data_IF_200666775151
#
_entry.id   IF_200666775151
#
_cell.length_a   1.000
_cell.length_b   1.000
_cell.length_c   1.000
_cell.angle_alpha   90.00
_cell.angle_beta   90.00
_cell.angle_gamma   90.00
#
_symmetry.space_group_name_H-M   'P 1'
#
loop_
_entity.id
_entity.type
_entity.pdbx_description
1 polymer ?
#
# COMPACT_ATOMS: atom_id res chain seq x y z
N UNK A 1 -65.82 -3.41 -8.49
CA UNK A 1 -65.09 -2.86 -7.66
C UNK A 1 -64.06 -4.07 -7.69
N UNK A 2 -62.26 -3.16 -8.38
CA UNK A 2 -61.56 -4.06 -8.43
C UNK A 2 -60.46 -3.81 -7.56
N UNK A 3 -60.23 -4.80 -6.63
CA UNK A 3 -59.38 -4.56 -5.14
C UNK A 3 -57.69 -4.77 -6.66
N UNK A 4 -57.03 -3.78 -6.22
CA UNK A 4 -55.98 -3.14 -6.55
C UNK A 4 -54.90 -4.59 -5.64
N UNK A 5 -53.67 -4.90 -6.23
CA UNK A 5 -52.50 -6.02 -5.15
C UNK A 5 -51.81 -4.85 -4.60
N UNK A 6 -51.12 -5.14 -2.94
CA UNK A 6 -50.47 -4.29 -2.65
C UNK A 6 -48.84 -4.54 -3.21
N UNK A 7 -48.32 -3.50 -3.72
CA UNK A 7 -47.14 -2.93 -4.06
C UNK A 7 -45.49 -3.97 -2.88
N UNK A 8 -44.83 -5.12 -3.39
CA UNK A 8 -44.36 -5.64 -2.89
C UNK A 8 -42.67 -5.00 -2.81
N UNK A 9 -42.27 -3.94 -2.57
CA UNK A 9 -41.00 -3.32 -2.77
C UNK A 9 -40.11 -2.56 -1.92
N UNK A 10 -40.75 -2.93 -0.32
CA UNK A 10 -39.88 -2.86 0.91
C UNK A 10 -38.86 -4.10 1.60
N UNK A 11 -37.94 -4.08 0.78
CA UNK A 11 -36.76 -4.59 1.70
C UNK A 11 -36.62 -4.82 3.03
N UNK A 12 -36.41 -5.38 3.84
CA UNK A 12 -37.09 -5.57 5.21
C UNK A 12 -35.59 -5.19 5.88
N UNK A 13 -35.34 -4.59 7.30
CA UNK A 13 -34.02 -4.06 7.49
C UNK A 13 -33.11 -4.98 8.17
N UNK A 14 -34.07 -6.09 8.36
CA UNK A 14 -33.43 -7.33 8.87
C UNK A 14 -32.62 -7.90 8.06
N UNK A 15 -33.12 -8.53 6.51
CA UNK A 15 -32.51 -8.59 5.56
C UNK A 15 -31.41 -8.01 4.71
N UNK A 16 -31.53 -6.53 5.28
CA UNK A 16 -30.47 -5.54 4.72
C UNK A 16 -28.59 -6.17 6.26
N UNK A 17 -29.15 -6.41 7.07
CA UNK A 17 -28.41 -6.47 8.48
C UNK A 17 -27.62 -8.04 7.90
N UNK A 18 -28.69 -8.70 7.32
CA UNK A 18 -27.98 -10.62 7.19
C UNK A 18 -27.45 -10.49 6.27
N UNK A 19 -27.57 -9.86 4.43
CA UNK A 19 -26.99 -9.84 3.67
C UNK A 19 -25.19 -9.15 3.83
N UNK A 20 -25.23 -8.46 4.86
CA UNK A 20 -23.84 -7.38 5.25
C UNK A 20 -23.23 -7.95 6.20
N UNK A 21 -23.61 -9.09 6.99
CA UNK A 21 -22.95 -9.71 8.05
C UNK A 21 -22.70 -10.77 7.06
N UNK A 22 -23.20 -11.54 6.34
CA UNK A 22 -22.89 -12.67 5.90
C UNK A 22 -21.44 -12.02 4.89
N UNK A 23 -21.45 -10.71 4.11
CA UNK A 23 -20.60 -10.47 3.49
C UNK A 23 -19.14 -10.05 4.16
N UNK A 24 -19.13 -9.35 5.76
CA UNK A 24 -17.91 -9.46 6.51
C UNK A 24 -17.59 -10.92 7.01
N UNK A 25 -18.33 -11.75 7.62
CA UNK A 25 -18.23 -13.22 7.72
C UNK A 25 -17.55 -13.70 6.15
N UNK A 26 -17.92 -13.40 5.28
CA UNK A 26 -17.10 -14.02 4.05
C UNK A 26 -16.08 -14.04 3.88
N UNK A 27 -15.79 -12.16 4.37
CA UNK A 27 -14.46 -11.25 3.88
C UNK A 27 -12.95 -12.29 4.84
N UNK A 28 -13.43 -12.44 6.11
CA UNK A 28 -13.24 -12.88 7.30
C UNK A 28 -12.65 -14.13 6.73
N UNK A 29 -13.36 -14.85 6.48
CA UNK A 29 -13.22 -16.56 5.97
C UNK A 29 -12.02 -16.49 4.85
N UNK A 30 -12.37 -15.82 3.47
CA UNK A 30 -12.04 -15.58 2.51
C UNK A 30 -10.61 -15.49 2.93
N UNK A 31 -9.92 -14.44 3.73
CA UNK A 31 -8.65 -14.23 4.13
C UNK A 31 -8.03 -15.33 4.57
N UNK A 32 -9.07 -16.53 4.95
CA UNK A 32 -8.20 -18.33 5.44
C UNK A 32 -7.92 -19.07 4.15
N UNK A 33 -8.49 -18.76 2.73
CA UNK A 33 -8.08 -19.80 1.98
C UNK A 33 -7.16 -18.96 0.63
N UNK A 34 -6.27 -19.52 0.60
CA UNK A 34 -5.78 -18.62 -0.93
C UNK A 34 -6.51 -17.73 -1.68
N UNK A 35 -7.15 -16.97 -1.92
CA UNK A 35 -8.35 -16.84 -2.06
C UNK A 35 -8.54 -15.12 -2.77
N UNK A 36 -7.36 -14.61 -2.67
CA UNK A 36 -6.99 -13.23 -2.96
C UNK A 36 -8.06 -12.29 -4.36
N UNK A 37 -7.79 -13.15 -4.87
CA UNK A 37 -8.60 -12.62 -6.41
C UNK A 37 -10.37 -12.88 -5.92
N UNK A 38 -10.84 -14.08 -5.69
CA UNK A 38 -11.96 -13.91 -5.20
C UNK A 38 -12.39 -12.99 -4.86
N UNK A 39 -11.86 -12.75 -3.19
CA UNK A 39 -11.83 -11.37 -2.71
C UNK A 39 -11.95 -10.16 -3.13
N UNK A 40 -10.67 -9.95 -4.11
CA UNK A 40 -11.08 -8.69 -4.71
C UNK A 40 -12.57 -8.71 -5.84
N UNK A 41 -12.44 -9.91 -6.57
CA UNK A 41 -14.17 -9.82 -6.94
C UNK A 41 -15.38 -9.40 -6.53
N UNK A 42 -15.07 -10.24 -5.33
CA UNK A 42 -16.46 -10.22 -4.35
C UNK A 42 -16.93 -8.76 -3.94
N UNK A 43 -15.32 -7.72 -3.52
CA UNK A 43 -15.57 -6.08 -3.35
C UNK A 43 -16.40 -5.02 -4.64
N UNK A 44 -16.12 -5.78 -5.73
CA UNK A 44 -16.48 -4.91 -6.71
C UNK A 44 -17.50 -5.08 -7.42
N UNK A 45 -18.56 -5.91 -6.72
CA UNK A 45 -20.12 -6.66 -6.66
C UNK A 45 -21.12 -5.92 -5.75
N UNK A 46 -20.43 -5.27 -5.10
CA UNK A 46 -21.37 -4.81 -3.74
C UNK A 46 -21.77 -3.62 -3.75
N UNK A 47 -22.76 -2.95 -3.82
CA UNK A 47 -23.54 -1.46 -3.75
C UNK A 47 -24.74 -1.54 -3.47
N UNK A 48 -25.47 -0.88 -1.98
CA UNK A 48 -24.70 0.79 -1.83
C UNK A 48 -23.47 0.67 -0.68
N UNK A 49 -22.72 1.87 -0.78
CA UNK A 49 -21.78 2.06 0.69
C UNK A 49 -22.48 2.07 2.38
N UNK A 50 -21.50 1.31 3.17
CA UNK A 50 -22.62 0.72 4.58
C UNK A 50 -22.05 2.22 4.99
N UNK A 51 -23.51 2.87 5.82
CA UNK A 51 -23.54 4.15 6.27
C UNK A 51 -24.26 3.35 7.57
N UNK A 52 -23.90 2.35 8.33
CA UNK A 52 -24.02 1.89 9.73
C UNK A 52 -23.15 1.77 10.28
N UNK A 53 -23.00 3.05 11.43
CA UNK A 53 -21.67 3.07 12.46
C UNK A 53 -21.11 2.31 13.25
N UNK A 54 -22.38 1.53 14.25
CA UNK A 54 -21.93 0.13 14.79
C UNK A 54 -21.64 -0.37 14.20
N UNK A 55 -21.99 -0.76 13.06
CA UNK A 55 -21.23 -1.92 12.28
C UNK A 55 -19.56 -1.23 11.65
N UNK A 56 -19.52 0.06 11.40
CA UNK A 56 -18.13 0.31 11.45
C UNK A 56 -16.91 0.21 12.66
N UNK A 57 -17.77 0.26 14.03
CA UNK A 57 -17.16 0.00 14.95
C UNK A 57 -16.72 -1.50 15.12
N UNK A 58 -17.64 -2.47 14.97
CA UNK A 58 -17.41 -3.85 14.78
C UNK A 58 -15.98 -3.85 13.84
N UNK A 59 -16.49 -3.51 12.65
CA UNK A 59 -15.59 -4.05 11.85
C UNK A 59 -14.15 -3.65 12.54
N UNK A 60 -14.08 -2.47 12.94
CA UNK A 60 -12.64 -1.65 13.40
C UNK A 60 -12.24 -2.81 14.69
N UNK A 61 -13.42 -2.72 15.73
CA UNK A 61 -12.63 -4.11 16.94
C UNK A 61 -12.48 -5.46 15.90
N UNK A 62 -12.98 -6.01 15.26
CA UNK A 62 -12.67 -6.96 14.59
C UNK A 62 -11.06 -7.14 13.81
N UNK A 63 -10.70 -5.84 13.52
CA UNK A 63 -9.34 -5.92 13.17
C UNK A 63 -8.61 -5.67 14.24
N UNK A 64 -8.68 -5.96 14.96
CA UNK A 64 -7.71 -5.74 16.74
C UNK A 64 -6.41 -6.80 16.60
N UNK A 65 -7.47 -8.09 16.70
CA UNK A 65 -6.11 -9.16 16.83
C UNK A 65 -5.76 -9.76 15.85
N UNK A 66 -6.51 -9.56 14.33
CA UNK A 66 -5.56 -10.00 13.10
C UNK A 66 -4.32 -8.59 13.05
N UNK A 67 -4.74 -7.37 13.06
CA UNK A 67 -3.57 -6.32 12.89
C UNK A 67 -2.79 -6.38 13.64
N UNK A 68 -2.58 -6.48 14.91
CA UNK A 68 -1.83 -6.79 16.01
C UNK A 68 -1.06 -7.93 16.22
N UNK A 69 -1.49 -8.90 15.60
CA UNK A 69 -0.65 -9.91 15.16
C UNK A 69 0.02 -10.26 14.15
N UNK A 70 -0.25 -9.50 12.79
CA UNK A 70 0.31 -9.32 11.59
C UNK A 70 1.43 -8.39 11.96
N UNK A 71 1.38 -7.39 13.20
CA UNK A 71 2.42 -6.79 12.85
C UNK A 71 4.20 -6.85 14.04
N UNK A 72 3.05 -8.03 15.12
CA UNK A 72 4.10 -8.38 15.86
C UNK A 72 5.02 -9.75 15.02
N UNK A 73 4.26 -10.43 14.09
CA UNK A 73 4.96 -11.87 13.08
C UNK A 73 5.60 -10.81 12.42
N UNK A 74 5.63 -9.50 11.75
CA UNK A 74 6.81 -9.05 10.74
C UNK A 74 7.20 -8.11 11.76
N UNK A 75 7.17 -7.85 12.87
CA UNK A 75 8.00 -7.25 13.37
C UNK A 75 9.72 -8.28 13.66
N UNK A 76 8.65 -8.99 14.07
CA UNK A 76 9.81 -10.24 15.01
C UNK A 76 10.98 -11.19 13.52
N UNK A 77 10.08 -11.55 12.82
CA UNK A 77 10.96 -11.67 11.64
C UNK A 77 11.79 -11.03 10.81
N UNK A 78 11.45 -9.60 10.50
CA UNK A 78 12.51 -8.08 10.44
C UNK A 78 13.68 -8.70 11.27
N UNK A 79 13.32 -8.60 12.50
CA UNK A 79 14.35 -8.72 13.96
C UNK A 79 15.26 -9.14 13.42
N UNK A 80 14.96 -11.24 13.41
CA UNK A 80 15.35 -12.11 12.90
C UNK A 80 16.53 -12.10 12.39
N UNK A 81 16.02 -11.22 10.45
CA UNK A 81 16.82 -11.08 9.77
C UNK A 81 17.95 -9.79 9.97
N UNK A 82 17.45 -8.72 10.48
CA UNK A 82 18.54 -8.00 11.73
C UNK A 82 19.49 -8.04 11.82
N UNK A 83 19.16 -8.91 13.04
CA UNK A 83 20.39 -9.42 13.80
C UNK A 83 21.07 -10.55 13.07
N UNK A 84 20.31 -11.10 12.44
CA UNK A 84 20.86 -12.55 11.85
C UNK A 84 20.58 -12.75 10.34
N UNK A 85 21.39 -12.06 9.47
CA UNK A 85 21.49 -12.10 7.85
C UNK A 85 22.14 -13.44 7.48
N UNK A 86 20.86 -14.09 7.08
CA UNK A 86 21.19 -15.70 5.91
C UNK A 86 20.07 -15.53 5.13
N UNK A 87 20.17 -16.22 4.27
CA UNK A 87 19.00 -16.89 3.17
C UNK A 87 17.54 -16.92 3.90
N UNK A 88 17.93 -18.07 4.79
CA UNK A 88 16.52 -18.62 5.29
C UNK A 88 16.01 -16.97 5.95
N UNK A 89 16.29 -16.35 6.64
CA UNK A 89 15.62 -15.15 6.94
C UNK A 89 15.59 -13.72 6.42
N UNK A 90 16.22 -13.80 5.37
CA UNK A 90 15.87 -13.28 3.97
C UNK A 90 14.36 -13.61 3.34
N UNK A 91 14.40 -14.72 3.22
CA UNK A 91 13.11 -15.51 2.38
C UNK A 91 12.22 -15.35 3.33
N UNK A 92 12.07 -15.84 4.81
CA UNK A 92 11.34 -15.51 5.76
C UNK A 92 10.81 -14.47 6.26
N UNK A 93 11.40 -13.10 6.27
CA UNK A 93 11.09 -11.76 6.32
C UNK A 93 10.41 -11.04 5.07
N UNK A 94 10.62 -11.57 4.05
CA UNK A 94 10.31 -10.95 2.61
C UNK A 94 8.97 -11.96 2.63
N UNK A 95 8.62 -13.68 2.50
CA UNK A 95 7.46 -14.24 2.81
C UNK A 95 6.07 -13.17 4.13
N UNK A 96 6.86 -13.29 5.11
CA UNK A 96 5.65 -12.28 6.06
C UNK A 96 5.96 -10.95 5.72
N UNK A 97 6.01 -10.28 5.05
CA UNK A 97 5.95 -9.01 4.33
C UNK A 97 4.77 -8.54 3.31
N UNK A 98 5.30 -10.00 2.61
CA UNK A 98 4.22 -10.22 1.12
C UNK A 98 2.73 -11.01 1.80
N UNK A 99 2.36 -11.14 2.55
CA UNK A 99 1.43 -11.68 3.72
C UNK A 99 0.93 -10.22 4.18
N UNK A 100 1.46 -9.77 5.27
CA UNK A 100 1.46 -8.49 5.37
C UNK A 100 0.66 -7.34 4.50
N UNK A 101 1.04 -7.38 3.74
CA UNK A 101 1.28 -6.40 2.53
C UNK A 101 -0.95 -6.81 1.92
N UNK A 102 -0.48 -7.90 1.60
CA UNK A 102 -1.94 -8.63 0.96
C UNK A 102 -3.34 -8.21 1.69
N UNK A 103 -2.79 -8.75 3.41
CA UNK A 103 -3.93 -8.15 4.28
C UNK A 103 -4.27 -6.90 4.55
N UNK A 104 -3.25 -5.82 4.82
CA UNK A 104 -3.34 -4.37 4.78
C UNK A 104 -4.01 -4.23 3.88
N UNK A 105 -3.89 -4.47 2.49
CA UNK A 105 -5.19 -4.43 1.18
C UNK A 105 -6.58 -4.34 1.35
N UNK A 106 -6.83 -6.00 1.40
CA UNK A 106 -8.04 -6.37 2.20
C UNK A 106 -8.87 -5.33 3.14
N UNK A 107 -7.80 -5.33 4.53
CA UNK A 107 -8.70 -3.87 5.22
C UNK A 107 -9.02 -2.88 4.77
N UNK A 108 -8.07 -2.02 4.09
CA UNK A 108 -8.47 -0.97 3.63
C UNK A 108 -9.52 -0.93 2.24
N UNK A 109 -9.52 -1.87 1.47
CA UNK A 109 -10.79 -1.86 0.36
C UNK A 109 -11.87 -2.22 0.73
N UNK A 110 -11.95 -3.21 2.63
CA UNK A 110 -12.99 -3.21 3.03
C UNK A 110 -13.20 -1.51 4.10
N UNK A 111 -12.25 -1.41 4.46
CA UNK A 111 -12.82 0.22 4.80
C UNK A 111 -13.02 1.00 3.80
N UNK A 112 -13.10 1.00 2.89
CA UNK A 112 -13.44 2.06 1.23
C UNK A 112 -14.96 1.26 1.43
N UNK A 113 -15.55 0.51 1.90
CA UNK A 113 -17.07 -0.01 1.62
C UNK A 113 -18.00 1.08 2.46
N UNK A 114 -17.10 1.40 3.31
CA UNK A 114 -18.24 2.14 4.24
C UNK A 114 -17.80 3.79 3.81
N UNK A 115 -19.55 4.47 4.36
CA UNK A 115 -19.16 5.94 4.00
C UNK A 115 -18.81 6.46 5.79
N UNK A 116 -17.45 6.14 5.75
CA UNK A 116 -17.14 6.57 6.76
C UNK A 116 -16.77 8.17 7.03
N UNK A 117 -16.21 8.76 5.80
CA UNK A 117 -16.35 10.05 5.77
C UNK A 117 -17.48 10.90 6.59
N UNK A 118 -18.53 10.32 6.33
CA UNK A 118 -19.92 11.08 7.01
C UNK A 118 -20.26 10.55 8.38
N UNK A 119 -19.49 9.55 9.00
CA UNK A 119 -19.80 9.11 10.33
C UNK A 119 -19.67 10.10 11.46
N UNK A 120 -20.25 10.02 12.37
CA UNK A 120 -20.54 11.13 13.42
C UNK A 120 -19.62 11.36 14.11
N UNK A 121 -18.44 9.94 14.50
CA UNK A 121 -17.60 9.55 15.78
C UNK A 121 -16.51 10.15 14.82
N UNK A 122 -16.10 11.11 15.30
CA UNK A 122 -14.72 11.30 14.73
C UNK A 122 -13.16 10.52 15.38
N UNK A 123 -13.30 10.29 16.50
CA UNK A 123 -12.38 8.57 16.37
C UNK A 123 -12.36 7.76 15.75
N UNK A 124 -13.69 7.51 15.63
CA UNK A 124 -13.99 6.40 14.12
C UNK A 124 -13.57 6.42 13.39
N UNK A 125 -13.38 7.80 13.15
CA UNK A 125 -13.28 8.40 11.44
C UNK A 125 -11.83 8.37 11.24
N UNK A 126 -11.08 8.43 12.29
CA UNK A 126 -9.40 8.69 12.58
C UNK A 126 -8.90 7.62 12.49
N UNK A 127 -9.76 6.76 12.79
CA UNK A 127 -9.31 5.07 12.40
C UNK A 127 -9.62 4.29 10.82
N UNK A 128 -10.91 4.72 10.44
CA UNK A 128 -11.39 4.54 9.18
C UNK A 128 -10.21 5.18 8.17
N UNK A 129 -9.90 6.24 8.86
CA UNK A 129 -8.73 7.16 7.67
C UNK A 129 -6.96 6.62 7.60
N UNK A 130 -6.82 6.04 8.61
CA UNK A 130 -5.55 5.43 8.98
C UNK A 130 -5.96 3.78 7.79
N UNK A 131 -6.91 3.01 8.22
CA UNK A 131 -7.27 1.80 7.26
C UNK A 131 -7.29 1.85 6.07
N UNK A 132 -8.09 2.76 5.83
CA UNK A 132 -8.51 3.08 4.33
C UNK A 132 -7.28 3.28 3.37
N UNK A 133 -6.62 4.17 3.91
CA UNK A 133 -5.12 4.94 3.39
C UNK A 133 -4.64 3.89 2.60
N UNK A 134 -4.87 3.53 1.08
CA UNK A 134 -3.77 2.30 0.62
C UNK A 134 -2.55 2.45 0.05
N UNK A 135 -2.14 3.75 -0.37
CA UNK A 135 -1.12 4.53 -1.53
C UNK A 135 -1.17 3.72 -2.65
N UNK A 136 -0.15 3.54 -3.25
CA UNK A 136 -0.09 2.40 -4.45
C UNK A 136 -1.11 1.41 -4.40
N UNK A 137 -1.38 0.71 -3.45
CA UNK A 137 -2.20 0.08 -3.23
C UNK A 137 -3.57 -0.56 -3.59
N UNK A 138 -4.00 1.22 -3.32
CA UNK A 138 -5.22 1.40 -4.12
C UNK A 138 -6.03 1.61 -5.44
N UNK A 139 -4.85 1.49 -6.53
CA UNK A 139 -4.26 0.77 -7.62
C UNK A 139 -4.84 -0.15 -8.24
N UNK A 140 -5.73 -0.63 -9.20
CA UNK A 140 -5.75 -1.59 -10.00
C UNK A 140 -4.79 -2.60 -9.83
N UNK A 141 -4.72 -4.02 -9.46
CA UNK A 141 -3.02 -4.89 -9.83
C UNK A 141 -2.45 -4.74 -10.61
N UNK A 142 -3.03 -4.18 -12.25
CA UNK A 142 -1.98 -4.24 -13.38
C UNK A 142 -1.08 -2.86 -13.40
N UNK A 143 -1.50 -1.94 -12.94
CA UNK A 143 -1.24 -0.42 -12.37
C UNK A 143 -0.19 -0.49 -10.90
N UNK A 144 -0.68 -1.16 -10.11
CA UNK A 144 0.17 -1.73 -9.11
C UNK A 144 1.20 -2.33 -9.36
N UNK A 145 1.53 -3.20 -10.01
CA UNK A 145 2.69 -4.19 -10.25
C UNK A 145 3.67 -2.98 -11.33
N UNK A 146 2.97 -2.59 -12.11
CA UNK A 146 3.64 -1.46 -13.01
C UNK A 146 4.50 -0.32 -12.59
N UNK A 147 3.62 0.32 -11.26
CA UNK A 147 4.15 1.68 -10.34
C UNK A 147 5.43 1.10 -9.62
N UNK A 148 4.75 -0.62 -9.16
CA UNK A 148 6.52 -1.27 -8.17
C UNK A 148 7.46 -1.55 -8.64
N UNK A 149 7.45 -1.91 -10.49
CA UNK A 149 7.88 -1.91 -11.33
C UNK A 149 8.91 -0.81 -11.68
N UNK A 150 8.28 0.29 -11.64
CA UNK A 150 8.88 1.45 -12.46
C UNK A 150 9.53 1.74 -10.99
N UNK A 151 9.52 1.71 -9.91
CA UNK A 151 10.15 2.08 -9.15
C UNK A 151 10.96 1.38 -8.31
N UNK A 152 11.12 0.23 -8.65
CA UNK A 152 12.45 -0.56 -8.19
C UNK A 152 13.35 -0.59 -9.36
N UNK A 153 13.10 -0.01 -10.66
CA UNK A 153 13.53 0.25 -11.50
C UNK A 153 15.02 1.74 -11.37
N UNK A 154 14.05 2.57 -11.05
CA UNK A 154 14.54 3.80 -10.43
C UNK A 154 15.60 3.14 -9.27
N UNK A 155 15.47 2.68 -8.12
CA UNK A 155 15.87 2.24 -6.96
C UNK A 155 16.73 1.64 -7.19
N UNK A 156 17.24 0.38 -8.57
CA UNK A 156 18.29 -0.10 -8.85
C UNK A 156 19.33 1.19 -9.69
N UNK A 157 18.52 2.28 -10.58
CA UNK A 157 19.13 3.02 -10.94
C UNK A 157 20.25 3.95 -9.84
N UNK A 158 19.26 4.13 -8.80
CA UNK A 158 20.35 4.70 -8.21
C UNK A 158 21.51 4.22 -7.24
N UNK A 159 21.40 3.17 -6.93
CA UNK A 159 21.96 2.10 -6.09
C UNK A 159 22.72 1.39 -6.70
N UNK A 160 22.59 1.62 -8.10
CA UNK A 160 23.91 0.24 -9.17
C UNK A 160 24.55 1.79 -9.69
N UNK A 161 24.30 2.88 -9.87
CA UNK A 161 25.63 3.79 -11.09
C UNK A 161 26.17 4.03 -9.95
N UNK A 162 27.69 3.80 -11.52
CA UNK A 162 28.97 4.35 -11.20
C UNK A 162 29.28 5.63 -12.05
N UNK A 163 29.81 6.36 -11.17
CA UNK A 163 30.29 7.56 -12.07
C UNK A 163 32.33 7.38 -12.11
N UNK A 164 32.23 8.48 -12.79
CA UNK A 164 33.89 8.83 -12.97
C UNK A 164 34.39 10.42 -12.76
N UNK A 165 35.07 10.51 -11.70
CA UNK A 165 35.07 12.44 -11.13
C UNK A 165 36.88 12.00 -11.42
N UNK A 166 37.41 13.35 -12.27
CA UNK A 166 38.57 13.27 -13.00
C UNK A 166 39.52 11.98 -12.90
N UNK A 167 40.63 11.71 -12.47
CA UNK A 167 40.88 10.33 -12.99
C UNK A 167 40.38 9.15 -12.14
N UNK A 168 39.67 9.46 -11.20
CA UNK A 168 38.87 8.23 -10.38
C UNK A 168 37.61 8.06 -11.13
N UNK A 169 37.63 6.29 -11.31
CA UNK A 169 36.76 5.51 -11.80
C UNK A 169 35.66 4.78 -11.18
N UNK A 170 34.90 4.30 -11.86
CA UNK A 170 33.63 3.49 -11.20
C UNK A 170 33.54 3.80 -9.67
N UNK A 171 33.17 5.18 -9.03
CA UNK A 171 32.89 5.30 -7.93
C UNK A 171 31.53 5.44 -7.66
N UNK A 172 30.39 4.83 -6.84
CA UNK A 172 29.33 4.68 -6.15
C UNK A 172 29.21 5.94 -5.23
N UNK A 173 27.35 6.53 -5.13
CA UNK A 173 27.36 6.91 -4.57
C UNK A 173 28.07 6.69 -3.02
N UNK A 174 27.49 5.64 -2.10
CA UNK A 174 28.24 5.57 -1.19
C UNK A 174 28.83 4.29 -1.08
N UNK A 175 30.27 4.47 -0.52
CA UNK A 175 30.82 5.62 0.40
C UNK A 175 31.99 6.33 -0.67
N UNK A 176 31.81 6.46 -1.56
CA UNK A 176 32.46 7.50 -2.42
C UNK A 176 32.26 8.67 -2.59
N UNK A 177 30.86 9.01 -3.22
CA UNK A 177 30.94 10.23 -3.80
C UNK A 177 30.77 11.20 -2.26
N UNK A 178 29.84 10.97 -1.53
CA UNK A 178 29.43 10.91 -0.41
C UNK A 178 30.70 11.07 0.63
N UNK A 179 31.81 10.60 0.64
CA UNK A 179 32.71 10.85 0.97
C UNK A 179 34.14 12.23 0.61
N UNK A 180 33.48 11.78 -1.14
CA UNK A 180 34.05 13.32 -1.22
C UNK A 180 33.18 14.72 -1.10
N UNK A 181 31.84 14.61 -1.04
CA UNK A 181 31.27 15.84 -0.89
C UNK A 181 31.47 16.27 0.81
N UNK A 182 31.69 15.47 1.67
CA UNK A 182 32.03 15.85 2.71
C UNK A 182 33.43 16.44 3.30
N UNK A 183 34.60 16.33 1.90
CA UNK A 183 35.35 17.39 2.17
C UNK A 183 35.47 18.79 1.76
N UNK A 184 35.87 19.73 2.60
CA UNK A 184 35.53 21.26 2.53
C UNK A 184 36.98 21.68 2.00
N UNK A 185 36.53 22.99 1.09
CA UNK A 185 37.89 23.76 1.01
C UNK A 185 38.52 23.52 -0.59
N UNK A 186 37.61 22.65 -1.54
CA UNK A 186 37.93 22.72 -3.18
C UNK A 186 36.32 22.56 -3.81
N UNK A 187 35.94 23.83 -3.80
CA UNK A 187 34.76 23.96 -5.05
C UNK A 187 34.71 23.63 -6.21
N UNK A 188 35.98 23.57 -6.59
CA UNK A 188 35.34 22.95 -8.21
C UNK A 188 35.51 21.51 -8.56
N UNK A 189 36.67 20.55 -7.36
CA UNK A 189 36.08 19.30 -7.19
C UNK A 189 34.74 19.09 -6.56
N UNK A 190 33.99 19.74 -5.74
CA UNK A 190 32.99 19.32 -5.59
C UNK A 190 31.70 19.30 -6.16
N UNK A 191 32.05 20.63 -7.44
CA UNK A 191 30.85 20.57 -8.22
C UNK A 191 31.17 19.56 -9.30
N UNK A 192 32.22 18.96 -9.71
CA UNK A 192 32.17 18.01 -10.39
C UNK A 192 31.89 16.79 -10.02
N UNK A 193 31.94 16.29 -8.30
CA UNK A 193 31.67 15.32 -7.71
C UNK A 193 29.64 15.72 -8.19
N UNK A 194 29.42 16.39 -7.48
CA UNK A 194 27.82 16.90 -7.84
C UNK A 194 27.47 16.50 -9.64
N UNK A 195 27.95 17.23 -10.15
CA UNK A 195 27.46 17.01 -11.71
C UNK A 195 27.60 15.71 -12.22
N UNK A 196 28.78 14.72 -11.91
CA UNK A 196 28.94 13.23 -12.68
C UNK A 196 27.70 12.40 -12.18
N UNK A 197 27.23 12.86 -10.54
CA UNK A 197 26.16 12.11 -10.39
C UNK A 197 24.77 12.46 -11.06
N UNK A 198 24.83 13.50 -10.81
CA UNK A 198 23.06 14.07 -11.19
C UNK A 198 22.77 13.88 -12.49
N UNK A 199 24.54 14.44 -13.72
CA UNK A 199 24.19 13.58 -15.28
C UNK A 199 24.24 12.21 -15.29
N UNK A 200 24.72 11.41 -14.39
CA UNK A 200 24.45 10.07 -14.85
C UNK A 200 22.68 9.66 -14.55
N UNK A 201 22.47 9.99 -12.55
CA UNK A 201 21.23 9.03 -12.06
C UNK A 201 20.09 10.11 -13.17
N UNK A 202 20.40 11.32 -12.85
CA UNK A 202 19.22 12.42 -13.43
C UNK A 202 18.37 11.94 -14.74
N UNK A 203 19.09 11.95 -15.90
CA UNK A 203 19.04 11.41 -17.11
C UNK A 203 18.23 10.26 -16.81
N UNK A 204 19.06 9.24 -16.46
CA UNK A 204 18.41 7.42 -16.43
C UNK A 204 17.12 7.63 -15.49
N UNK A 205 16.98 8.38 -14.83
CA UNK A 205 15.73 8.03 -13.73
C UNK A 205 14.37 8.61 -14.29
N UNK A 206 14.69 9.90 -15.31
CA UNK A 206 13.48 10.70 -15.40
C UNK A 206 12.57 9.83 -16.75
N UNK A 207 12.84 9.10 -17.17
CA UNK A 207 12.03 7.93 -18.29
C UNK A 207 10.81 7.40 -17.28
N UNK A 208 11.09 6.67 -16.23
CA UNK A 208 10.82 5.99 -15.13
C UNK A 208 9.57 6.94 -14.68
N UNK A 209 10.36 8.10 -14.01
CA UNK A 209 9.61 8.92 -12.64
C UNK A 209 8.60 9.65 -13.57
N UNK A 210 8.23 9.76 -14.40
CA UNK A 210 6.87 10.96 -14.98
C UNK A 210 5.59 9.44 -14.95
N UNK A 211 6.04 8.43 -15.61
CA UNK A 211 5.07 7.34 -15.18
C UNK A 211 4.41 7.06 -13.97
N UNK A 212 5.74 6.90 -13.21
CA UNK A 212 5.52 6.84 -11.95
C UNK A 212 4.65 7.21 -11.12
N UNK A 213 4.62 8.97 -11.03
CA UNK A 213 4.00 10.31 -10.19
C UNK A 213 2.47 9.87 -11.00
N UNK A 214 2.34 9.48 -12.56
CA UNK A 214 1.19 9.51 -12.71
C UNK A 214 0.27 8.26 -12.01
N UNK A 215 0.71 6.79 -11.86
CA UNK A 215 0.10 6.37 -11.25
C UNK A 215 0.30 6.46 -9.60
N UNK A 216 1.05 7.16 -9.23
CA UNK A 216 1.18 7.51 -7.65
C UNK A 216 0.16 9.09 -7.58
N UNK A 217 -0.22 9.60 -8.25
CA UNK A 217 -1.38 10.41 -8.50
C UNK A 217 -3.07 10.07 -8.57
N UNK A 218 -2.84 8.93 -9.33
CA UNK A 218 -3.77 8.34 -9.40
C UNK A 218 -4.70 7.35 -8.17
N UNK A 219 -3.24 6.77 -7.65
CA UNK A 219 -3.70 6.16 -6.23
C UNK A 219 -4.00 7.11 -5.34
N UNK A 220 -3.38 8.52 -5.24
CA UNK A 220 -3.43 9.34 -4.13
C UNK A 220 -5.48 9.85 -4.16
N UNK A 221 -5.63 10.23 -5.52
CA UNK A 221 -6.99 10.31 -5.83
C UNK A 221 -8.10 9.26 -5.54
N UNK A 222 -7.56 7.86 -5.85
CA UNK A 222 -8.82 7.19 -5.51
C UNK A 222 -8.27 6.43 -3.42
N UNK A 223 -7.44 7.41 -2.85
CA UNK A 223 -7.97 7.62 -1.52
C UNK A 223 -7.97 8.81 -0.89
N UNK A 224 -8.82 9.16 -1.80
CA UNK A 224 -9.45 10.77 -1.77
C UNK A 224 -9.03 12.24 -1.43
N UNK A 225 -7.85 12.33 -1.79
CA UNK A 225 -6.70 13.49 -1.95
C UNK A 225 -6.98 14.35 -3.25
#
# INVERSE_FOLDING_TARGET
MVAALPDSSASSPAATRLATAVLLATLLQAAAADNYDTYLSTLKNVSPLITNEAMGVSFIDDLEVPYTTMEHVGSAAHWDYATNITEYNENNTNKVSNEKAKLEREFGLTAKRFNWQNFKNESLKRLFRHVATLGLAALPDDKLENATSLSSKMAAIYGSTKVTVGNEKDLSLEPDLTRMMKEVGDYDKLREVWLAWHNAVGPAVKEYFIPYVTLANEAASLDGY
#
